data_IF_928479397404
#
_entry.id   IF_928479397404
#
_cell.length_a   1.000
_cell.length_b   1.000
_cell.length_c   1.000
_cell.angle_alpha   90.00
_cell.angle_beta   90.00
_cell.angle_gamma   90.00
#
_symmetry.space_group_name_H-M   'P 1'
#
loop_
_entity.id
_entity.type
_entity.pdbx_description
1 polymer ?
#
# COMPACT_ATOMS: atom_id res chain seq x y z
N UNK A 1 19.38 14.08 64.13
CA UNK A 1 19.27 15.14 62.75
C UNK A 1 18.61 14.28 61.97
N UNK A 2 17.13 14.68 62.53
CA UNK A 2 16.08 14.07 61.96
C UNK A 2 14.94 14.72 60.95
N UNK A 3 15.82 15.02 59.74
CA UNK A 3 15.01 16.21 59.20
C UNK A 3 13.84 15.42 58.61
N UNK A 4 14.15 13.55 57.85
CA UNK A 4 13.78 12.75 57.52
C UNK A 4 12.39 11.95 58.25
N UNK A 5 12.65 12.49 59.38
CA UNK A 5 11.48 12.03 60.56
C UNK A 5 10.47 13.09 60.80
N UNK A 6 11.03 14.34 60.19
CA UNK A 6 10.17 15.73 60.75
C UNK A 6 9.31 15.54 59.07
N UNK A 7 9.89 15.60 57.94
CA UNK A 7 9.11 15.39 56.76
C UNK A 7 8.07 13.95 56.83
N UNK A 8 8.67 12.80 57.37
CA UNK A 8 7.93 11.19 57.57
C UNK A 8 8.01 10.66 59.13
N UNK A 9 7.00 11.22 59.74
CA UNK A 9 6.44 10.86 61.22
C UNK A 9 6.80 8.94 60.64
N UNK A 10 8.05 8.28 61.95
CA UNK A 10 8.52 7.15 61.94
C UNK A 10 6.73 6.13 62.23
N UNK A 11 5.89 6.76 62.97
CA UNK A 11 4.41 6.16 63.01
C UNK A 11 3.71 5.79 62.13
N UNK A 12 3.57 6.79 60.65
CA UNK A 12 3.01 6.42 59.23
C UNK A 12 4.05 6.73 58.10
N UNK A 13 4.87 6.24 58.15
CA UNK A 13 6.02 6.36 57.17
C UNK A 13 5.40 5.40 56.43
N UNK A 14 5.34 3.69 56.97
CA UNK A 14 4.90 2.85 55.88
C UNK A 14 4.00 3.13 55.31
N UNK A 15 2.88 3.64 56.01
CA UNK A 15 1.60 3.92 55.07
C UNK A 15 1.84 4.90 53.82
N UNK A 16 2.17 5.75 54.35
CA UNK A 16 2.63 6.86 53.36
C UNK A 16 3.82 6.40 51.87
N UNK A 17 4.59 5.59 52.37
CA UNK A 17 5.68 5.33 51.48
C UNK A 17 4.75 3.82 50.26
N UNK A 18 4.02 3.12 50.90
CA UNK A 18 3.12 2.23 50.08
C UNK A 18 2.21 3.22 49.33
N UNK A 19 1.51 4.29 49.92
CA UNK A 19 0.34 5.15 48.97
C UNK A 19 1.60 5.57 48.24
N UNK A 20 2.54 6.17 48.26
CA UNK A 20 3.22 6.46 47.22
C UNK A 20 3.79 5.86 45.71
N UNK A 21 3.86 4.30 46.58
CA UNK A 21 4.28 3.44 45.24
C UNK A 21 3.21 3.02 44.71
N UNK A 22 2.30 3.07 45.07
CA UNK A 22 0.54 2.95 44.51
C UNK A 22 0.21 3.91 43.60
N UNK A 23 0.29 5.05 43.84
CA UNK A 23 0.46 6.42 42.79
C UNK A 23 1.07 5.93 41.97
N UNK A 24 2.92 6.16 41.77
CA UNK A 24 3.75 6.02 40.75
C UNK A 24 3.42 4.68 40.03
N UNK A 25 3.48 3.67 40.88
CA UNK A 25 3.40 2.00 39.75
C UNK A 25 2.30 2.20 38.66
N UNK A 26 0.99 3.30 38.04
CA UNK A 26 1.05 3.16 36.65
C UNK A 26 1.31 3.90 35.71
N UNK A 27 2.55 4.55 36.39
CA UNK A 27 3.64 5.72 35.56
C UNK A 27 4.36 4.60 35.46
N UNK A 28 5.13 4.02 35.95
CA UNK A 28 6.24 2.89 35.66
C UNK A 28 5.84 1.87 35.27
N UNK A 29 4.40 1.48 35.43
CA UNK A 29 4.08 0.25 33.73
C UNK A 29 3.69 1.07 32.43
N UNK A 30 3.59 2.04 32.42
CA UNK A 30 3.37 3.05 31.06
C UNK A 30 4.87 2.87 30.39
N UNK A 31 5.93 3.48 31.45
CA UNK A 31 7.41 3.91 30.91
C UNK A 31 7.96 2.27 30.41
N UNK A 32 7.45 1.25 31.23
CA UNK A 32 8.39 0.21 30.65
C UNK A 32 7.33 -0.72 29.67
N UNK A 33 6.40 -0.41 29.77
CA UNK A 33 5.32 -0.64 27.78
C UNK A 33 5.93 0.00 27.01
N UNK A 34 6.09 1.46 26.94
CA UNK A 34 6.67 2.30 25.85
C UNK A 34 7.77 1.99 26.27
N UNK A 35 8.75 1.71 26.96
CA UNK A 35 10.24 1.61 26.70
C UNK A 35 10.60 0.15 25.81
N UNK A 36 9.61 -1.25 26.32
CA UNK A 36 9.53 -2.41 25.90
C UNK A 36 9.27 -2.17 23.76
N UNK A 37 7.94 -1.44 23.43
CA UNK A 37 7.93 -0.74 22.69
C UNK A 37 8.62 -0.20 21.50
N UNK A 38 9.67 0.34 22.39
CA UNK A 38 10.20 1.65 21.14
C UNK A 38 11.11 0.57 21.31
N UNK A 39 12.00 -0.52 22.04
CA UNK A 39 12.80 -1.18 21.88
C UNK A 39 12.33 -2.22 20.53
N UNK A 40 11.36 -2.93 20.71
CA UNK A 40 11.02 -3.72 19.65
C UNK A 40 10.94 -2.84 18.92
N UNK A 41 9.93 -1.64 18.05
CA UNK A 41 10.11 -0.88 17.25
C UNK A 41 11.40 -0.93 16.26
N UNK A 42 12.72 -0.54 17.38
CA UNK A 42 14.03 -0.41 17.13
C UNK A 42 14.75 -1.51 16.60
N UNK A 43 14.70 -2.26 17.42
CA UNK A 43 15.39 -3.58 16.99
C UNK A 43 14.59 -4.64 16.11
N UNK A 44 13.50 -4.79 15.96
CA UNK A 44 12.29 -5.18 14.93
C UNK A 44 11.97 -4.46 13.66
N UNK A 45 12.48 -2.87 14.02
CA UNK A 45 12.14 -2.50 12.99
C UNK A 45 13.24 -2.58 11.64
N UNK A 46 14.02 -3.42 11.61
CA UNK A 46 14.30 -3.98 10.83
C UNK A 46 13.18 -5.24 9.89
N UNK A 47 12.31 -5.94 10.53
CA UNK A 47 11.35 -6.62 10.11
C UNK A 47 10.42 -5.69 9.64
N UNK A 48 10.06 -4.68 10.01
CA UNK A 48 9.14 -3.97 10.06
C UNK A 48 9.23 -2.44 8.84
N UNK A 49 10.54 -2.52 8.32
CA UNK A 49 11.14 -1.98 7.56
C UNK A 49 11.60 -3.06 6.53
N UNK A 50 11.88 -4.67 6.12
CA UNK A 50 12.13 -5.28 5.43
C UNK A 50 10.51 -5.47 4.53
N UNK A 51 9.64 -5.68 5.74
CA UNK A 51 8.43 -6.00 5.03
C UNK A 51 7.54 -4.85 4.52
N UNK A 52 8.03 -3.52 4.93
CA UNK A 52 7.20 -2.06 4.42
C UNK A 52 8.03 -2.35 3.27
N UNK A 53 9.49 -2.16 2.96
CA UNK A 53 10.02 -2.67 1.49
C UNK A 53 10.05 -3.47 0.22
N UNK A 54 9.16 -4.80 0.79
CA UNK A 54 9.04 -5.72 0.50
C UNK A 54 7.60 -5.22 0.04
N UNK A 55 6.79 -4.77 -0.11
CA UNK A 55 5.12 -4.39 0.27
C UNK A 55 5.38 -3.40 -1.11
N UNK A 56 6.44 -2.35 -0.57
CA UNK A 56 6.36 -1.12 -1.58
C UNK A 56 6.78 -1.74 -3.08
N UNK A 57 7.70 -2.73 -2.70
CA UNK A 57 8.77 -3.47 -4.22
C UNK A 57 7.29 -4.15 -4.69
N UNK A 58 6.39 -4.98 -4.29
CA UNK A 58 5.18 -5.73 -4.70
C UNK A 58 4.23 -4.56 -5.54
N UNK A 59 3.96 -3.96 -4.16
CA UNK A 59 3.06 -2.67 -5.23
C UNK A 59 3.65 -1.98 -6.28
N UNK A 60 5.17 -1.76 -6.31
CA UNK A 60 5.35 -0.77 -7.92
C UNK A 60 5.66 -1.66 -8.82
N UNK A 61 5.90 -3.19 -8.43
CA UNK A 61 5.43 -4.27 -9.32
C UNK A 61 4.40 -4.59 -10.10
N UNK A 62 3.18 -4.86 -9.47
CA UNK A 62 2.04 -4.99 -9.37
C UNK A 62 1.33 -3.49 -10.35
N UNK A 63 1.82 -2.77 -9.87
CA UNK A 63 1.44 -1.15 -11.14
C UNK A 63 2.06 -0.73 -11.80
N UNK A 64 2.92 -1.46 -12.44
CA UNK A 64 3.90 -1.52 -13.58
C UNK A 64 2.91 -2.53 -14.74
N UNK A 65 2.60 -3.38 -14.03
CA UNK A 65 1.61 -4.72 -14.70
C UNK A 65 0.92 -4.16 -15.13
N UNK A 66 0.20 -4.04 -14.26
CA UNK A 66 -1.61 -3.16 -14.49
C UNK A 66 -1.63 -1.86 -15.60
N UNK A 67 -0.17 -1.43 -15.70
CA UNK A 67 -0.18 -0.08 -16.57
C UNK A 67 0.43 -0.53 -18.17
N UNK A 68 1.05 -1.54 -18.12
CA UNK A 68 1.43 -2.07 -19.20
C UNK A 68 -0.03 -3.30 -19.91
N UNK A 69 -0.82 -3.90 -18.80
CA UNK A 69 -1.80 -4.44 -19.76
C UNK A 69 -3.07 -3.25 -19.85
N UNK A 70 -2.79 -2.11 -19.48
CA UNK A 70 -3.86 -1.20 -19.59
C UNK A 70 -3.20 -0.05 -21.30
N UNK A 71 -2.39 0.01 -20.84
CA UNK A 71 -1.28 0.56 -22.18
C UNK A 71 -1.35 -0.65 -23.36
N UNK A 72 -1.83 -1.78 -22.88
CA UNK A 72 -1.72 -2.84 -24.05
C UNK A 72 -3.54 -2.58 -24.61
N UNK A 73 -4.01 -2.38 -23.45
CA UNK A 73 -5.61 -2.26 -23.74
C UNK A 73 -6.16 -1.25 -24.54
N UNK A 74 -5.37 0.16 -24.10
CA UNK A 74 -5.70 1.28 -24.90
C UNK A 74 -4.66 1.47 -26.42
N UNK A 75 -3.63 0.38 -26.34
CA UNK A 75 -2.99 0.55 -27.81
C UNK A 75 -4.05 0.17 -29.15
N UNK A 76 -5.76 0.00 -28.36
CA UNK A 76 -6.30 0.08 -29.58
C UNK A 76 -6.90 1.24 -30.36
N UNK A 77 -5.52 1.40 -31.23
CA UNK A 77 -5.94 2.41 -32.20
C UNK A 77 -6.32 2.23 -33.05
N UNK A 78 -7.64 3.42 -33.01
CA UNK A 78 -8.72 3.17 -34.12
C UNK A 78 -8.02 3.89 -35.57
N UNK A 79 -8.43 3.14 -36.34
CA UNK A 79 -7.79 3.49 -37.73
C UNK A 79 -9.13 3.90 -38.87
N UNK A 80 -9.04 4.86 -40.18
CA UNK A 80 -10.37 4.44 -40.91
C UNK A 80 -10.19 3.63 -41.45
N UNK A 81 -11.35 2.91 -42.33
CA UNK A 81 -11.32 1.10 -42.71
C UNK A 81 -10.45 1.39 -44.08
N UNK A 82 -9.74 1.26 -44.69
CA UNK A 82 -9.61 0.60 -46.04
C UNK A 82 -10.89 0.30 -46.87
N UNK A 83 -11.63 0.94 -47.78
CA UNK A 83 -12.52 0.87 -48.48
C UNK A 83 -13.86 0.57 -47.65
N UNK A 84 -13.96 1.01 -46.52
CA UNK A 84 -14.99 1.81 -46.02
C UNK A 84 -15.21 2.72 -45.37
N UNK A 85 -16.41 2.99 -45.18
CA UNK A 85 -16.88 4.84 -44.18
C UNK A 85 -16.44 4.74 -42.69
N UNK A 86 -16.30 3.50 -41.97
CA UNK A 86 -16.14 3.25 -41.09
C UNK A 86 -14.59 2.97 -40.42
N UNK A 87 -14.65 3.28 -38.48
CA UNK A 87 -13.45 3.47 -38.20
C UNK A 87 -13.16 1.97 -37.40
N UNK A 88 -12.08 0.95 -37.95
CA UNK A 88 -11.68 -0.44 -37.22
C UNK A 88 -10.77 -0.34 -36.47
N UNK A 89 -10.64 -1.10 -35.25
CA UNK A 89 -9.31 -0.86 -34.71
C UNK A 89 -8.04 -1.78 -35.25
N UNK A 90 -6.56 -0.86 -35.34
CA UNK A 90 -5.76 -0.81 -36.08
C UNK A 90 -5.03 -2.65 -35.92
N UNK A 91 -4.85 -2.79 -34.58
CA UNK A 91 -5.31 -3.82 -34.24
C UNK A 91 -5.35 -5.35 -34.90
N UNK A 92 -6.78 -4.98 -34.82
CA UNK A 92 -7.44 -6.37 -35.57
C UNK A 92 -6.87 -6.46 -37.46
N UNK A 93 -7.05 -5.50 -37.53
CA UNK A 93 -6.59 -5.30 -39.19
C UNK A 93 -4.93 -5.81 -39.45
N UNK A 94 -3.67 -5.28 -38.73
CA UNK A 94 -2.64 -5.60 -38.43
C UNK A 94 -2.33 -7.17 -38.32
N UNK A 95 -3.30 -7.74 -37.11
CA UNK A 95 -3.27 -9.40 -37.12
C UNK A 95 -3.45 -10.24 -38.55
N UNK A 96 -4.66 -9.73 -39.21
CA UNK A 96 -5.03 -10.55 -40.42
C UNK A 96 -5.90 -9.71 -41.61
N UNK A 97 -4.78 -9.13 -42.56
CA UNK A 97 -5.46 -8.18 -43.14
C UNK A 97 -6.21 -8.81 -44.50
N UNK A 98 -5.80 -10.31 -44.49
CA UNK A 98 -6.24 -11.18 -45.48
C UNK A 98 -7.55 -10.97 -45.42
N UNK A 99 -7.91 -11.74 -43.96
CA UNK A 99 -9.67 -11.52 -43.76
C UNK A 99 -10.48 -10.58 -43.88
N UNK A 100 -9.65 -9.48 -43.58
CA UNK A 100 -10.37 -7.79 -43.73
C UNK A 100 -11.02 -7.96 -44.99
N UNK A 101 -9.35 -7.73 -46.22
CA UNK A 101 -10.24 -7.88 -48.11
C UNK A 101 -11.11 -8.87 -47.85
N UNK A 102 -11.12 -10.27 -48.10
CA UNK A 102 -11.97 -10.95 -47.94
C UNK A 102 -12.91 -10.92 -47.82
N UNK A 103 -13.65 -10.51 -46.54
CA UNK A 103 -14.80 -10.22 -45.99
C UNK A 103 -15.36 -9.13 -47.11
N UNK A 104 -14.15 -8.25 -47.12
CA UNK A 104 -14.56 -6.82 -47.73
C UNK A 104 -15.34 -7.03 -49.25
N UNK A 105 -14.60 -7.89 -49.97
CA UNK A 105 -15.11 -8.43 -51.35
C UNK A 105 -16.41 -9.41 -51.35
N UNK A 106 -16.54 -10.07 -49.96
CA UNK A 106 -17.64 -10.98 -49.72
C UNK A 106 -19.05 -9.51 -49.91
N UNK A 107 -18.63 -8.94 -49.88
CA UNK A 107 -20.38 -7.71 -48.92
C UNK A 107 -19.57 -6.33 -49.17
N UNK A 108 -19.90 -6.12 -50.83
CA UNK A 108 -19.44 -4.83 -50.84
C UNK A 108 -20.81 -3.43 -50.67
N UNK A 109 -21.38 -3.80 -50.22
CA UNK A 109 -22.60 -2.94 -49.95
C UNK A 109 -22.87 -2.18 -48.91
N UNK A 110 -21.55 -2.21 -47.89
CA UNK A 110 -21.20 -1.92 -46.94
C UNK A 110 -20.34 -0.36 -46.91
N UNK A 111 -20.18 -0.77 -48.53
CA UNK A 111 -19.09 0.77 -48.54
C UNK A 111 -20.27 2.16 -49.03
N UNK A 112 -21.36 2.26 -48.63
CA UNK A 112 -22.19 2.97 -48.91
C UNK A 112 -22.96 3.40 -47.81
N UNK A 113 -22.53 3.12 -46.81
CA UNK A 113 -23.18 4.05 -45.36
C UNK A 113 -22.35 4.62 -44.70
#
# INVERSE_FOLDING_TARGET
>A
MNWFDELFPPETRIEKINHWFYVALPYVIIAVFLGIFIYCCYYHGGLLRNIMYDLKITLVRLFNYVNNLYTSWRSSKMMKAPGRNTRIPRASFEIDPKRYFRNLRANPGDMLV
#
